data_IF_268504970776
#
_entry.id   IF_268504970776
#
_cell.length_a   1.000
_cell.length_b   1.000
_cell.length_c   1.000
_cell.angle_alpha   90.00
_cell.angle_beta   90.00
_cell.angle_gamma   90.00
#
_symmetry.space_group_name_H-M   'P 1'
#
loop_
_entity.id
_entity.type
_entity.pdbx_description
1 polymer ?
#
# COMPACT_ATOMS: atom_id res chain seq x y z
N UNK A 1 -11.89 -25.05 28.07
CA UNK A 1 -11.35 -24.85 26.99
C UNK A 1 -12.68 -24.33 25.73
N UNK A 2 -13.77 -23.90 25.86
CA UNK A 2 -14.74 -23.28 25.13
C UNK A 2 -14.12 -22.23 24.88
N UNK A 3 -13.98 -21.18 25.52
CA UNK A 3 -13.66 -19.47 25.41
C UNK A 3 -12.42 -19.29 24.17
N UNK A 4 -11.92 -20.22 24.13
CA UNK A 4 -10.59 -20.08 23.41
C UNK A 4 -11.06 -20.28 21.54
N UNK A 5 -11.90 -21.36 21.55
CA UNK A 5 -12.36 -21.59 20.02
C UNK A 5 -13.64 -20.79 19.41
N UNK A 6 -14.52 -20.32 20.61
CA UNK A 6 -14.95 -19.04 20.19
C UNK A 6 -14.60 -17.39 20.05
N UNK A 7 -13.06 -17.47 20.57
CA UNK A 7 -12.30 -15.91 20.17
C UNK A 7 -11.54 -16.40 18.69
N UNK A 8 -11.00 -17.71 18.66
CA UNK A 8 -11.14 -17.76 17.31
C UNK A 8 -11.63 -17.90 16.51
N UNK A 9 -12.97 -18.45 16.41
CA UNK A 9 -14.17 -18.37 15.36
C UNK A 9 -14.64 -17.09 14.93
N UNK A 10 -14.31 -16.15 16.19
CA UNK A 10 -14.94 -14.55 15.38
C UNK A 10 -13.99 -13.57 15.40
N UNK A 11 -12.40 -14.29 15.67
CA UNK A 11 -11.28 -13.82 14.88
C UNK A 11 -11.10 -13.95 13.31
N UNK A 12 -11.77 -15.38 13.04
CA UNK A 12 -11.39 -15.88 11.42
C UNK A 12 -12.75 -14.73 10.73
N UNK A 13 -14.18 -15.11 11.82
CA UNK A 13 -14.99 -14.09 11.22
C UNK A 13 -15.20 -12.77 10.71
N UNK A 14 -14.43 -11.69 11.44
CA UNK A 14 -13.96 -10.71 11.88
C UNK A 14 -13.11 -10.47 10.86
N UNK A 15 -11.82 -11.14 9.87
CA UNK A 15 -10.71 -11.44 9.05
C UNK A 15 -11.82 -11.22 7.87
N UNK A 16 -12.88 -12.18 7.72
CA UNK A 16 -13.32 -12.48 6.23
C UNK A 16 -14.31 -11.51 6.00
N UNK A 17 -14.94 -10.89 6.84
CA UNK A 17 -15.78 -9.46 6.73
C UNK A 17 -14.73 -8.32 6.01
N UNK A 18 -13.52 -7.90 7.04
CA UNK A 18 -12.42 -7.12 6.69
C UNK A 18 -11.81 -7.36 5.58
N UNK A 19 -11.41 -8.79 4.57
CA UNK A 19 -10.73 -9.19 3.39
C UNK A 19 -11.75 -8.75 2.37
N UNK A 20 -13.34 -9.30 3.02
CA UNK A 20 -14.45 -8.58 1.40
C UNK A 20 -14.78 -7.16 1.74
N UNK A 21 -14.44 -6.44 2.82
CA UNK A 21 -14.73 -5.18 2.60
C UNK A 21 -13.29 -4.80 1.88
N UNK A 22 -12.44 -4.99 2.18
CA UNK A 22 -11.13 -4.53 1.28
C UNK A 22 -11.14 -5.01 -0.25
N UNK A 23 -11.81 -5.80 -0.75
CA UNK A 23 -11.79 -5.95 -2.21
C UNK A 23 -12.55 -5.68 -2.81
N UNK A 24 -14.15 -5.25 -1.97
CA UNK A 24 -15.16 -4.45 -2.08
C UNK A 24 -14.61 -2.65 -2.82
N UNK A 25 -14.00 -2.64 -1.70
CA UNK A 25 -13.41 -1.10 -1.77
C UNK A 25 -12.09 -0.74 -2.82
N UNK A 26 -11.42 -2.27 -3.03
CA UNK A 26 -10.43 -2.01 -4.31
C UNK A 26 -11.27 -2.13 -5.62
N UNK A 27 -12.12 -2.77 -5.74
CA UNK A 27 -12.90 -3.03 -7.00
C UNK A 27 -14.09 -2.08 -7.15
N UNK A 28 -14.80 -0.90 -5.80
CA UNK A 28 -15.38 -0.07 -6.62
C UNK A 28 -14.24 1.10 -6.73
N UNK A 29 -12.97 1.20 -6.13
CA UNK A 29 -12.41 2.15 -6.21
C UNK A 29 -11.83 2.77 -7.94
N UNK A 30 -11.36 1.28 -8.42
CA UNK A 30 -11.58 0.79 -10.05
C UNK A 30 -12.53 0.92 -10.41
N UNK A 31 -13.67 0.83 -10.50
CA UNK A 31 -15.07 0.99 -11.41
C UNK A 31 -15.37 2.43 -11.05
N UNK A 32 -14.77 3.31 -9.97
CA UNK A 32 -15.37 4.66 -9.70
C UNK A 32 -14.18 5.39 -10.64
N UNK A 33 -12.79 4.74 -11.05
CA UNK A 33 -11.85 5.99 -11.56
C UNK A 33 -11.85 5.38 -13.17
N UNK A 34 -12.79 4.34 -13.22
CA UNK A 34 -12.81 3.76 -14.75
C UNK A 34 -11.85 3.02 -15.16
N UNK A 35 -11.12 2.49 -14.35
CA UNK A 35 -9.57 2.01 -14.34
C UNK A 35 -10.12 0.69 -15.13
N UNK A 36 -9.45 0.37 -16.29
CA UNK A 36 -9.75 -0.97 -17.60
C UNK A 36 -8.41 -2.07 -16.92
N UNK A 37 -8.76 -2.90 -16.88
CA UNK A 37 -7.63 -4.12 -16.17
C UNK A 37 -8.01 -5.50 -17.40
N UNK A 38 -8.79 -5.32 -18.39
CA UNK A 38 -9.27 -6.06 -19.17
C UNK A 38 -7.64 -7.32 -19.62
N UNK A 39 -7.70 -8.15 -19.14
CA UNK A 39 -6.87 -9.75 -19.19
C UNK A 39 -6.29 -10.07 -17.77
N UNK A 40 -6.55 -9.10 -17.07
CA UNK A 40 -5.94 -9.08 -15.71
C UNK A 40 -6.62 -9.19 -14.45
N UNK A 41 -7.61 -9.56 -14.83
CA UNK A 41 -8.67 -10.05 -13.64
C UNK A 41 -7.86 -11.03 -12.89
N UNK A 42 -7.52 -12.23 -13.32
CA UNK A 42 -6.99 -13.40 -12.26
C UNK A 42 -5.53 -12.37 -11.99
N UNK A 43 -5.07 -12.09 -12.11
CA UNK A 43 -3.64 -11.19 -11.39
C UNK A 43 -4.11 -10.42 -10.45
N UNK A 44 -5.37 -9.31 -10.65
CA UNK A 44 -5.87 -8.37 -9.67
C UNK A 44 -6.62 -9.43 -8.10
N UNK A 45 -7.49 -10.82 -8.73
CA UNK A 45 -7.59 -11.90 -7.61
C UNK A 45 -6.69 -12.49 -7.00
N UNK A 46 -5.38 -12.46 -7.48
CA UNK A 46 -3.95 -13.35 -7.21
C UNK A 46 -3.37 -11.92 -5.78
N UNK A 47 -3.64 -10.86 -6.51
CA UNK A 47 -2.98 -9.51 -5.17
C UNK A 47 -3.48 -9.79 -4.08
N UNK A 48 -5.05 -9.64 -4.32
CA UNK A 48 -5.61 -9.37 -3.52
C UNK A 48 -5.89 -10.81 -2.59
N UNK A 49 -5.61 -11.86 -2.96
CA UNK A 49 -5.55 -13.08 -1.88
C UNK A 49 -4.31 -13.05 -1.25
N UNK A 50 -3.11 -12.74 -1.72
CA UNK A 50 -2.27 -12.95 -0.99
C UNK A 50 -1.98 -11.36 -0.32
N UNK A 51 -2.04 -10.39 -0.48
CA UNK A 51 -2.46 -8.97 0.39
C UNK A 51 -3.37 -9.29 2.18
N UNK A 52 -4.46 -10.16 1.63
CA UNK A 52 -5.47 -10.84 2.28
C UNK A 52 -4.72 -11.80 3.75
N UNK A 53 -4.50 -12.93 2.82
CA UNK A 53 -2.97 -13.93 3.78
C UNK A 53 -2.51 -13.20 4.55
N UNK A 54 -1.53 -12.30 3.72
CA UNK A 54 -0.74 -11.22 4.76
C UNK A 54 -0.68 -10.54 5.67
N UNK A 55 -2.15 -10.25 6.09
CA UNK A 55 -2.85 -9.36 7.07
C UNK A 55 -2.21 -7.55 6.64
N UNK A 56 -1.68 -7.42 4.86
CA UNK A 56 -1.42 -5.94 4.55
C UNK A 56 -3.00 -5.53 4.28
N UNK A 57 -4.19 -5.29 4.57
CA UNK A 57 -4.85 -4.85 4.02
C UNK A 57 -5.24 -3.43 5.18
N UNK A 58 -4.86 -3.29 6.23
CA UNK A 58 -4.63 -2.05 6.86
C UNK A 58 -3.39 -1.20 6.46
N UNK A 59 -2.30 -1.86 6.63
CA UNK A 59 -1.22 -0.74 5.95
C UNK A 59 -0.95 -0.22 4.15
N UNK A 60 -1.89 -1.20 3.48
CA UNK A 60 -2.02 -0.72 2.15
C UNK A 60 -3.16 0.82 2.18
N UNK A 61 -4.03 0.15 2.84
CA UNK A 61 -5.09 1.53 3.23
C UNK A 61 -4.64 2.43 3.88
N UNK A 62 -3.86 2.32 5.05
CA UNK A 62 -3.38 3.81 5.73
C UNK A 62 -1.68 4.04 4.74
N UNK A 63 -1.34 3.60 3.96
CA UNK A 63 -0.80 3.92 2.77
C UNK A 63 -1.41 4.78 1.70
N UNK A 64 -2.36 4.56 1.07
CA UNK A 64 -3.06 5.21 0.28
C UNK A 64 -3.88 6.43 0.73
N UNK A 65 -4.21 6.70 2.17
CA UNK A 65 -4.29 7.50 2.61
C UNK A 65 -3.55 9.01 3.22
N UNK A 66 -2.38 8.15 3.67
CA UNK A 66 -0.47 9.06 3.43
C UNK A 66 -0.58 9.70 2.12
N UNK A 67 -0.36 8.79 1.11
CA UNK A 67 -0.77 9.40 -0.39
C UNK A 67 -0.89 10.30 -0.85
N UNK A 68 -2.37 10.16 -0.28
CA UNK A 68 -3.39 11.37 -0.93
C UNK A 68 -3.31 12.34 -0.31
N UNK A 69 -3.05 12.24 1.25
CA UNK A 69 -3.00 13.24 2.32
C UNK A 69 -1.60 14.44 1.24
N UNK A 70 -1.00 13.71 1.57
CA UNK A 70 0.60 14.47 0.85
C UNK A 70 0.21 14.63 -0.32
N UNK A 71 -0.43 14.33 -1.28
CA UNK A 71 -1.43 14.67 -2.51
C UNK A 71 -1.82 16.11 -2.63
N UNK A 72 -2.82 15.96 -1.84
CA UNK A 72 -3.89 17.21 -1.28
C UNK A 72 -3.38 18.14 -0.44
N UNK A 73 -2.20 18.02 0.50
CA UNK A 73 -2.11 18.83 1.22
C UNK A 73 -0.86 19.87 0.93
N UNK A 74 0.28 18.99 0.08
CA UNK A 74 1.48 19.35 -0.36
C UNK A 74 1.41 19.76 -1.63
N UNK A 75 0.09 19.13 -2.54
CA UNK A 75 0.02 19.37 -4.26
C UNK A 75 1.32 18.49 -4.75
N UNK A 76 1.81 17.75 -4.03
CA UNK A 76 2.84 16.42 -4.95
C UNK A 76 2.42 14.91 -5.34
N UNK A 77 2.73 14.67 -6.49
CA UNK A 77 2.73 13.38 -7.04
C UNK A 77 4.23 12.97 -6.72
N UNK A 78 4.49 11.58 -6.29
CA UNK A 78 5.37 10.60 -6.13
C UNK A 78 6.21 10.88 -7.65
N UNK A 79 7.69 10.54 -7.53
CA UNK A 79 8.43 10.18 -8.85
C UNK A 79 7.33 9.23 -9.69
N UNK A 80 6.88 9.12 -10.57
CA UNK A 80 6.75 8.03 -11.84
C UNK A 80 7.62 6.60 -11.40
N UNK A 81 8.04 5.53 -11.08
CA UNK A 81 8.67 4.55 -11.42
C UNK A 81 9.44 4.24 -10.15
N UNK A 82 9.11 5.68 -8.69
CA UNK A 82 10.37 5.07 -7.87
C UNK A 82 9.75 4.47 -6.63
N UNK A 83 8.59 3.83 -7.00
CA UNK A 83 7.65 2.87 -5.91
C UNK A 83 8.15 1.25 -6.30
N UNK A 84 8.19 0.65 -5.18
CA UNK A 84 9.01 -0.48 -5.37
C UNK A 84 7.34 -1.51 -5.25
N UNK A 85 5.99 -0.83 -5.64
CA UNK A 85 5.30 -1.42 -5.67
C UNK A 85 4.52 -1.45 -7.15
N UNK A 86 5.44 -0.55 -8.00
CA UNK A 86 5.13 -0.25 -9.14
C UNK A 86 4.96 -1.94 -9.87
N UNK A 87 4.33 -2.09 -11.19
CA UNK A 87 3.59 -3.23 -11.59
C UNK A 87 2.60 -4.61 -10.56
N UNK A 88 2.33 -3.37 -10.11
CA UNK A 88 0.96 -4.26 -9.09
C UNK A 88 -0.03 -3.88 -8.92
N UNK A 89 -1.21 -4.26 -9.42
CA UNK A 89 -2.45 -3.61 -9.92
C UNK A 89 -3.30 -3.05 -8.46
N UNK A 90 -3.51 -3.42 -6.98
CA UNK A 90 -3.83 -3.03 -5.82
C UNK A 90 -3.34 -1.82 -5.60
N UNK A 91 -2.35 -1.58 -5.87
CA UNK A 91 -1.48 -0.36 -4.68
C UNK A 91 -1.72 0.73 -6.30
N UNK A 92 -2.33 0.40 -7.65
CA UNK A 92 -2.55 1.37 -8.50
C UNK A 92 -3.81 1.57 -8.39
N UNK A 93 -4.45 0.90 -8.28
CA UNK A 93 -5.80 1.37 -8.09
C UNK A 93 -6.41 2.25 -6.67
N UNK A 94 -5.52 1.68 -5.97
CA UNK A 94 -5.68 2.88 -4.38
C UNK A 94 -5.27 4.35 -4.63
N UNK A 95 -4.39 3.82 -5.75
CA UNK A 95 -3.43 5.14 -6.05
C UNK A 95 -2.04 5.59 -5.38
N UNK A 96 -1.74 4.49 -4.68
CA UNK A 96 -0.33 4.35 -4.23
C UNK A 96 0.44 4.87 -4.94
N UNK A 97 0.53 3.88 -6.62
CA UNK A 97 1.66 4.16 -7.66
C UNK A 97 0.83 4.85 -8.77
N UNK A 98 1.72 5.60 -9.52
CA UNK A 98 1.18 6.33 -10.37
C UNK A 98 0.88 5.31 -11.76
N UNK A 99 1.74 4.57 -12.20
CA UNK A 99 2.00 3.86 -13.48
C UNK A 99 0.59 2.67 -13.59
N UNK A 100 0.29 1.96 -14.49
CA UNK A 100 -0.84 1.43 -14.44
C UNK A 100 0.14 0.09 -14.82
N UNK A 101 0.62 -0.70 -14.11
CA UNK A 101 0.91 -2.07 -14.83
C UNK A 101 0.00 -2.68 -15.86
N UNK A 102 0.35 -3.74 -16.81
CA UNK A 102 0.39 -3.94 -17.90
C UNK A 102 1.29 -5.65 -17.69
N UNK A 103 0.33 -6.57 -18.35
CA UNK A 103 1.00 -7.64 -18.67
C UNK A 103 2.43 -8.04 -18.60
N UNK A 104 3.36 -7.16 -19.46
CA UNK A 104 4.79 -6.82 -19.20
C UNK A 104 5.66 -6.53 -18.38
N UNK A 105 4.66 -5.82 -17.13
CA UNK A 105 5.15 -4.61 -16.11
C UNK A 105 4.96 -4.95 -14.87
N UNK A 106 3.68 -6.29 -14.49
CA UNK A 106 3.12 -6.57 -13.96
C UNK A 106 4.08 -7.59 -13.08
N UNK A 107 4.23 -7.74 -11.79
CA UNK A 107 5.24 -8.52 -11.06
C UNK A 107 4.49 -9.24 -9.78
N UNK A 108 4.30 -10.67 -9.97
CA UNK A 108 3.56 -11.44 -9.03
C UNK A 108 4.56 -11.82 -8.00
N UNK A 109 3.27 -11.85 -6.54
CA UNK A 109 4.34 -12.34 -5.63
C UNK A 109 4.80 -11.06 -4.41
N UNK A 110 4.82 -9.89 -5.03
CA UNK A 110 5.63 -8.84 -4.26
C UNK A 110 4.79 -8.83 -2.81
N UNK A 111 3.85 -9.15 -2.57
CA UNK A 111 3.09 -8.99 -1.14
C UNK A 111 3.87 -10.62 -0.38
N UNK A 112 4.26 -11.57 -0.96
CA UNK A 112 4.73 -13.11 -0.71
C UNK A 112 5.68 -12.77 0.14
N UNK A 113 7.14 -11.86 -0.56
CA UNK A 113 8.54 -12.42 -0.67
C UNK A 113 9.39 -11.70 1.07
N UNK A 114 8.72 -11.00 1.19
CA UNK A 114 8.85 -10.48 2.81
C UNK A 114 8.06 -10.24 4.00
N UNK A 115 8.00 -10.55 5.22
CA UNK A 115 7.41 -10.37 6.46
C UNK A 115 8.43 -9.35 7.30
N UNK A 116 7.59 -8.45 7.55
CA UNK A 116 6.71 -7.72 7.54
C UNK A 116 7.42 -6.64 5.85
N UNK A 117 6.39 -6.18 4.47
CA UNK A 117 6.10 -5.78 3.61
C UNK A 117 7.24 -4.58 3.60
N UNK A 118 8.00 -4.58 3.04
CA UNK A 118 9.19 -3.55 2.84
C UNK A 118 8.87 -2.87 1.21
N UNK A 119 8.37 -1.51 1.71
CA UNK A 119 8.16 -1.10 0.51
C UNK A 119 8.72 0.52 0.31
N UNK A 120 9.14 0.41 -0.46
CA UNK A 120 10.02 2.07 -0.89
C UNK A 120 9.50 2.98 -1.94
N UNK A 121 9.51 3.89 -0.88
CA UNK A 121 8.66 5.40 -1.59
C UNK A 121 10.01 6.19 -2.30
N UNK A 122 9.37 6.98 -3.10
CA UNK A 122 10.90 8.30 -3.41
C UNK A 122 9.91 9.44 -3.69
N UNK A 123 10.34 10.87 -2.80
CA UNK A 123 9.87 11.84 -3.02
C UNK A 123 11.13 12.63 -3.58
N UNK A 124 11.01 14.48 -4.37
CA UNK A 124 12.05 15.05 -4.16
C UNK A 124 12.59 15.63 -3.00
N UNK A 125 13.87 15.83 -3.31
CA UNK A 125 14.63 16.13 -1.80
C UNK A 125 13.70 16.93 -0.81
N UNK A 126 13.54 18.31 -1.47
CA UNK A 126 12.24 19.25 -0.62
C UNK A 126 11.45 18.64 -0.41
N UNK A 127 10.34 17.77 -1.07
CA UNK A 127 9.03 17.23 -0.48
C UNK A 127 9.70 16.23 0.18
N UNK A 128 10.83 15.65 0.32
CA UNK A 128 10.54 14.36 1.34
C UNK A 128 10.54 14.86 2.91
N UNK A 129 10.94 15.88 3.01
CA UNK A 129 11.02 16.58 4.50
C UNK A 129 9.54 16.71 5.07
N UNK A 130 9.23 17.97 4.06
CA UNK A 130 7.75 17.93 4.14
C UNK A 130 6.71 16.85 4.60
N UNK A 131 6.78 15.98 3.49
CA UNK A 131 5.81 14.58 3.60
C UNK A 131 6.31 13.80 5.21
N UNK A 132 7.33 13.76 5.68
CA UNK A 132 7.46 13.25 7.00
C UNK A 132 7.22 14.03 8.38
N UNK A 133 7.39 15.59 7.61
CA UNK A 133 6.50 16.12 8.89
C UNK A 133 4.87 16.06 9.02
N UNK A 134 4.72 15.71 7.65
CA UNK A 134 2.94 15.96 7.59
C UNK A 134 2.55 14.38 8.08
N UNK A 135 3.31 13.75 7.82
CA UNK A 135 3.54 12.11 8.87
C UNK A 135 3.34 12.04 9.92
N UNK A 136 4.01 12.88 10.64
CA UNK A 136 4.38 12.77 12.24
C UNK A 136 3.36 14.08 12.39
N UNK A 137 3.04 14.76 11.95
CA UNK A 137 1.65 15.97 12.34
C UNK A 137 0.69 15.02 12.48
N UNK A 138 0.47 13.77 11.49
CA UNK A 138 -1.09 13.05 11.30
C UNK A 138 -0.79 12.10 12.52
N UNK A 139 0.07 11.62 13.47
CA UNK A 139 0.02 11.00 14.37
C UNK A 139 0.73 9.20 13.28
N UNK A 140 1.28 9.69 12.84
CA UNK A 140 1.84 8.45 12.20
C UNK A 140 3.40 7.79 12.94
N UNK A 141 4.34 6.83 13.40
CA UNK A 141 4.95 6.62 13.61
C UNK A 141 6.39 6.49 12.42
N UNK A 142 7.03 7.45 12.45
CA UNK A 142 8.57 7.69 11.64
C UNK A 142 9.78 7.34 12.79
N UNK A 143 10.50 6.79 12.32
CA UNK A 143 11.90 6.30 12.35
C UNK A 143 12.75 6.30 11.41
N UNK A 144 13.83 5.86 11.90
CA UNK A 144 15.41 5.61 11.16
C UNK A 144 15.40 4.66 10.47
N UNK A 145 16.15 4.49 9.47
CA UNK A 145 16.42 3.16 9.24
C UNK A 145 17.69 3.57 8.09
N UNK A 146 18.98 3.20 8.05
CA UNK A 146 20.05 3.45 7.32
C UNK A 146 20.19 5.36 7.17
N UNK A 147 19.66 5.84 7.80
CA UNK A 147 19.83 7.45 7.72
C UNK A 147 18.32 7.75 7.12
N UNK A 148 17.68 6.94 6.54
CA UNK A 148 16.50 7.29 5.66
C UNK A 148 14.94 7.02 6.46
N UNK A 149 14.03 8.21 6.37
CA UNK A 149 12.95 7.73 7.53
C UNK A 149 12.10 6.90 7.23
N UNK A 150 11.84 5.70 7.92
CA UNK A 150 10.96 4.68 7.63
C UNK A 150 9.67 4.79 9.14
N UNK A 151 8.57 5.34 7.95
CA UNK A 151 7.27 5.21 8.23
C UNK A 151 6.87 3.43 9.02
N UNK A 152 6.25 2.93 9.65
CA UNK A 152 5.89 1.97 10.38
C UNK A 152 4.74 1.83 10.26
N UNK A 153 4.18 1.03 9.44
CA UNK A 153 2.75 0.34 9.40
C UNK A 153 2.59 -1.35 9.65
N UNK A 154 1.42 -1.59 10.19
CA UNK A 154 1.22 -2.96 10.43
C UNK A 154 1.45 -4.29 9.39
N UNK A 155 2.44 -4.72 9.70
CA UNK A 155 2.69 -5.91 8.85
C UNK A 155 3.54 -4.66 7.85
N UNK A 156 3.72 -3.67 7.77
CA UNK A 156 4.76 -3.11 6.55
C UNK A 156 5.42 -2.03 7.13
N UNK A 157 6.72 -1.56 6.32
CA UNK A 157 7.56 -0.96 6.79
C UNK A 157 8.00 -0.31 5.31
N UNK A 158 7.32 1.33 5.35
CA UNK A 158 7.60 2.35 4.04
C UNK A 158 8.92 2.75 4.24
N UNK A 159 10.14 2.87 3.39
CA UNK A 159 11.24 4.35 3.51
C UNK A 159 10.94 4.46 1.95
N UNK A 160 11.14 6.29 3.08
CA UNK A 160 11.21 7.14 2.64
C UNK A 160 11.87 7.71 1.70
N UNK A 161 12.38 7.43 0.75
CA UNK A 161 14.12 8.02 0.13
C UNK A 161 13.85 9.27 -0.50
N UNK A 162 14.65 10.08 -0.70
CA UNK A 162 15.28 11.14 -1.82
C UNK A 162 15.48 10.65 -3.21
N UNK A 163 14.96 11.34 -3.94
CA UNK A 163 15.80 11.39 -4.83
C UNK A 163 16.48 12.31 -5.49
N UNK A 164 17.65 11.93 -5.95
CA UNK A 164 18.99 12.79 -6.30
C UNK A 164 18.61 13.42 -7.87
N UNK A 165 18.13 14.44 -7.95
CA UNK A 165 18.53 14.64 -9.36
C UNK A 165 20.03 15.28 -9.96
N UNK A 166 20.69 14.00 -10.60
CA UNK A 166 21.85 14.57 -10.83
C UNK A 166 21.88 15.51 -12.27
#
# INVERSE_FOLDING_TARGET
MSKNKDQKRKAQLAARAKNGSFRFQVEFTRKQKGIDIMGMEQNLTTELDDICQNDLTDALLDLAKIVEGVRKELGFEQEADKCSLNGSLVPFILGITTTQPDSATYVPGIFTEHQPLQVTIAFDNEIRNQAVKWMEANGYEISSYLGQPLLKLKNARIVIRRVVRS
#
